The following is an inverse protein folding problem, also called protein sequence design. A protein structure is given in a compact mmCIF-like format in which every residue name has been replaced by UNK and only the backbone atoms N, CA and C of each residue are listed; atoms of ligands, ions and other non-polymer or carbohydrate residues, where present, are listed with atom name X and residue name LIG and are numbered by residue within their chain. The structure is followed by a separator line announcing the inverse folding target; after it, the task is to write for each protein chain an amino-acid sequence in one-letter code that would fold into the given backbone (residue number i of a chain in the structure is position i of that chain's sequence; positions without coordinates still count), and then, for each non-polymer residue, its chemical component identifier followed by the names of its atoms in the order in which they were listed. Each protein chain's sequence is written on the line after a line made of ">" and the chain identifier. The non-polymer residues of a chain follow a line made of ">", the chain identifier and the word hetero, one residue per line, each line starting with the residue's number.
data_IF_519863503678
#
_entry.id   IF_519863503678
#
_cell.length_a   1.000
_cell.length_b   1.000
_cell.length_c   1.000
_cell.angle_alpha   90.00
_cell.angle_beta   90.00
_cell.angle_gamma   90.00
#
_symmetry.space_group_name_H-M   'P 1'
#
loop_
_entity.id
_entity.type
_entity.pdbx_description
1 polymer ?
#
# COMPACT_ATOMS: atom_id res chain seq x y z
N UNK A 1 -20.36 -18.43 -12.64
CA UNK A 1 -20.75 -17.02 -11.50
C UNK A 1 -19.26 -16.87 -10.61
N UNK A 2 -19.96 -17.46 -9.41
CA UNK A 2 -18.98 -17.44 -8.54
C UNK A 2 -17.53 -17.68 -8.59
N UNK A 3 -16.90 -18.62 -9.48
CA UNK A 3 -15.05 -18.51 -9.47
C UNK A 3 -14.79 -17.34 -10.15
N UNK A 4 -15.42 -16.88 -11.24
CA UNK A 4 -14.82 -15.68 -12.02
C UNK A 4 -15.34 -14.58 -11.24
N UNK A 5 -16.16 -14.41 -9.81
CA UNK A 5 -16.01 -13.02 -9.46
C UNK A 5 -14.97 -12.79 -8.34
N UNK A 6 -14.51 -14.20 -7.77
CA UNK A 6 -14.17 -13.75 -6.56
C UNK A 6 -12.30 -13.08 -6.71
N UNK A 7 -11.86 -13.11 -7.88
CA UNK A 7 -10.43 -12.35 -7.92
C UNK A 7 -10.95 -11.28 -8.26
N UNK A 8 -11.86 -10.43 -8.73
CA UNK A 8 -12.22 -9.02 -8.97
C UNK A 8 -12.68 -8.49 -7.83
N UNK A 9 -13.41 -9.30 -6.60
CA UNK A 9 -13.81 -8.96 -5.40
C UNK A 9 -12.28 -8.35 -4.63
N UNK A 10 -11.18 -9.71 -4.94
CA UNK A 10 -10.20 -9.47 -4.22
C UNK A 10 -9.00 -8.34 -4.51
N UNK A 11 -9.50 -8.00 -6.05
CA UNK A 11 -8.72 -6.90 -6.79
C UNK A 11 -9.49 -5.52 -6.14
N UNK A 12 -10.61 -5.13 -5.61
CA UNK A 12 -11.18 -4.09 -5.21
C UNK A 12 -11.19 -3.97 -3.75
N UNK A 13 -10.61 -5.36 -3.30
CA UNK A 13 -10.46 -5.46 -1.25
C UNK A 13 -8.68 -4.53 -1.56
N UNK A 14 -7.66 -5.04 -2.71
CA UNK A 14 -6.29 -4.97 -2.64
C UNK A 14 -6.83 -3.31 -3.44
N UNK A 15 -7.17 -2.89 -3.44
CA UNK A 15 -7.92 -1.24 -4.15
C UNK A 15 -7.67 -0.41 -3.30
N UNK A 16 -8.72 -1.17 -2.24
CA UNK A 16 -9.06 -0.61 -0.74
C UNK A 16 -7.94 -0.53 0.20
N UNK A 17 -7.60 -1.73 0.43
CA UNK A 17 -6.12 -1.59 0.87
C UNK A 17 -4.89 -0.45 0.69
N UNK A 18 -4.69 -0.61 -0.62
CA UNK A 18 -3.54 0.07 -1.17
C UNK A 18 -4.01 1.67 -0.98
N UNK A 19 -5.22 1.90 -1.56
CA UNK A 19 -5.85 3.21 -1.51
C UNK A 19 -5.30 3.65 0.20
N UNK A 20 -6.35 3.32 0.79
CA UNK A 20 -6.13 3.74 2.41
C UNK A 20 -5.08 3.64 3.19
N UNK A 21 -4.40 2.52 3.15
CA UNK A 21 -2.92 2.43 3.52
C UNK A 21 -1.56 2.84 2.19
N UNK A 22 -1.23 2.88 1.30
CA UNK A 22 -0.57 3.96 0.60
C UNK A 22 -1.01 5.33 0.56
N UNK A 23 -2.55 5.83 0.23
CA UNK A 23 -3.18 6.92 0.49
C UNK A 23 -2.72 8.00 1.16
N UNK A 24 -3.03 7.09 2.60
CA UNK A 24 -1.99 7.90 4.03
C UNK A 24 -0.46 8.43 3.68
N UNK A 25 -0.14 7.01 3.15
CA UNK A 25 1.60 7.18 2.88
C UNK A 25 2.00 8.57 2.21
N UNK A 26 1.23 8.32 0.98
CA UNK A 26 1.31 9.61 0.27
C UNK A 26 1.11 10.80 0.17
N UNK A 27 -0.33 10.76 0.89
CA UNK A 27 -0.92 12.01 1.44
C UNK A 27 0.34 13.02 2.42
N UNK A 28 1.16 12.05 3.38
CA UNK A 28 2.09 12.58 4.38
C UNK A 28 3.19 13.61 3.61
N UNK A 29 3.36 13.20 1.94
CA UNK A 29 4.54 13.53 1.39
C UNK A 29 4.04 14.51 0.54
N UNK A 30 2.75 15.36 0.51
CA UNK A 30 2.18 16.38 0.42
C UNK A 30 2.42 17.50 1.86
N UNK A 31 1.83 16.92 2.90
CA UNK A 31 2.33 17.31 4.45
C UNK A 31 3.97 18.22 4.66
N UNK A 32 4.21 17.26 4.28
CA UNK A 32 6.02 17.30 3.80
C UNK A 32 6.40 18.79 3.15
N UNK A 33 5.65 18.42 1.80
CA UNK A 33 6.38 19.86 1.29
C UNK A 33 5.63 21.25 1.55
N UNK A 34 4.48 20.88 1.86
CA UNK A 34 3.74 22.48 2.63
C UNK A 34 3.67 22.58 4.16
N UNK A 35 5.09 21.83 5.00
CA UNK A 35 5.32 21.67 6.37
C UNK A 35 6.09 23.21 6.29
N UNK A 36 6.45 23.92 4.85
CA UNK A 36 7.12 25.45 4.93
C UNK A 36 8.79 25.15 5.81
N UNK A 37 9.33 26.57 6.09
CA UNK A 37 10.96 26.43 6.18
C UNK A 37 10.70 26.40 8.03
N UNK A 38 11.68 26.20 8.47
CA UNK A 38 12.01 26.88 10.11
C UNK A 38 11.54 25.26 11.06
N UNK A 39 11.56 25.46 12.10
CA UNK A 39 11.60 24.45 13.31
C UNK A 39 10.65 24.05 13.37
N UNK A 40 9.23 24.79 13.48
CA UNK A 40 7.95 24.14 13.20
C UNK A 40 7.63 23.20 11.51
N UNK A 41 8.62 24.02 10.65
CA UNK A 41 8.07 22.48 9.52
C UNK A 41 8.98 21.71 9.50
N UNK A 42 10.45 21.63 10.24
CA UNK A 42 11.00 20.28 10.44
C UNK A 42 10.40 19.06 11.07
N UNK A 43 9.48 19.73 11.94
CA UNK A 43 8.55 18.71 13.29
C UNK A 43 7.79 18.30 12.78
N UNK A 44 7.17 18.79 11.61
CA UNK A 44 5.99 18.41 10.86
C UNK A 44 6.65 17.34 9.70
N UNK A 45 7.66 17.08 9.08
CA UNK A 45 8.32 16.86 8.72
C UNK A 45 9.35 15.53 8.72
N UNK A 46 10.02 15.62 10.21
CA UNK A 46 10.58 14.35 11.01
C UNK A 46 9.02 13.87 11.77
N UNK A 47 7.71 13.95 11.67
CA UNK A 47 6.90 13.58 12.42
C UNK A 47 5.97 12.59 11.32
N UNK A 48 6.01 13.17 10.23
CA UNK A 48 5.50 12.27 8.93
C UNK A 48 6.32 11.17 8.57
N UNK A 49 7.65 11.44 8.36
CA UNK A 49 8.71 10.32 8.12
C UNK A 49 8.31 9.41 9.14
N UNK A 50 8.15 9.45 10.70
CA UNK A 50 9.09 8.76 10.90
C UNK A 50 7.37 7.22 11.39
N UNK A 51 6.32 8.70 11.41
CA UNK A 51 4.85 7.47 11.16
C UNK A 51 4.43 6.41 9.95
N UNK A 52 5.40 6.87 9.19
CA UNK A 52 5.30 5.85 7.99
C UNK A 52 6.79 5.01 7.73
N UNK A 53 7.79 5.67 8.05
CA UNK A 53 8.84 4.67 7.70
C UNK A 53 9.17 3.22 7.82
N UNK A 54 7.69 2.82 9.27
CA UNK A 54 7.77 1.01 8.97
C UNK A 54 7.14 0.17 8.02
N UNK A 55 5.47 0.80 7.56
CA UNK A 55 4.68 0.86 6.84
C UNK A 55 5.33 0.64 4.91
N UNK A 56 5.28 1.84 4.51
CA UNK A 56 6.05 1.65 3.40
C UNK A 56 5.82 0.78 2.64
N UNK A 57 6.75 0.15 3.45
CA UNK A 57 7.09 -1.05 1.93
C UNK A 57 6.25 -2.11 1.95
N UNK A 58 5.65 -2.27 2.83
CA UNK A 58 4.35 -3.26 3.42
C UNK A 58 2.78 -2.76 2.29
N UNK A 59 2.96 -1.32 1.81
CA UNK A 59 2.30 -1.10 1.43
C UNK A 59 1.85 -1.52 -0.36
N UNK A 60 2.98 -1.31 -0.76
CA UNK A 60 3.27 -1.78 -1.98
C UNK A 60 3.01 -3.44 -2.55
N UNK A 61 2.61 -4.16 -1.24
CA UNK A 61 2.17 -5.62 -1.60
C UNK A 61 0.58 -5.44 -2.59
N UNK A 62 -0.06 -4.96 -1.53
CA UNK A 62 -1.48 -4.96 -2.07
C UNK A 62 -1.51 -4.19 -3.54
N UNK A 63 -0.95 -3.56 -4.24
CA UNK A 63 -0.86 -2.91 -5.39
C UNK A 63 -0.03 -4.41 -6.31
N UNK A 64 0.93 -4.76 -5.97
CA UNK A 64 1.46 -6.22 -6.28
C UNK A 64 0.50 -7.13 -6.71
N UNK A 65 -0.62 -7.27 -5.30
CA UNK A 65 -1.66 -8.42 -5.70
C UNK A 65 -2.61 -7.78 -6.05
N UNK A 66 -2.85 -7.13 -6.63
CA UNK A 66 -4.46 -6.33 -7.73
C UNK A 66 -3.57 -6.91 -9.06
N UNK A 67 -2.37 -5.98 -9.60
CA UNK A 67 -1.76 -5.96 -10.83
C UNK A 67 -1.43 -7.54 -10.76
N UNK A 68 -1.15 -8.24 -9.98
CA UNK A 68 -0.46 -10.19 -10.28
C UNK A 68 -2.35 -10.90 -10.40
N UNK A 69 -3.26 -10.56 -9.87
CA UNK A 69 -4.42 -11.12 -9.49
C UNK A 69 -5.15 -10.74 -10.90
N UNK A 70 -4.93 -9.27 -11.64
CA UNK A 70 -5.71 -9.41 -12.50
C UNK A 70 -5.47 -9.70 -13.89
N UNK A 71 -3.87 -9.71 -14.03
CA UNK A 71 -3.15 -10.67 -14.71
C UNK A 71 -3.16 -11.80 -14.86
N UNK A 72 -3.25 -12.77 -13.61
CA UNK A 72 -3.77 -14.41 -13.92
C UNK A 72 -4.62 -14.69 -14.17
N UNK A 73 -6.28 -14.05 -13.48
CA UNK A 73 -7.74 -14.07 -13.47
C UNK A 73 -8.08 -13.60 -15.10
N UNK A 74 -7.67 -12.58 -15.73
CA UNK A 74 -8.33 -11.32 -16.54
C UNK A 74 -7.16 -10.90 -17.38
N UNK A 75 -6.35 -11.90 -18.18
CA UNK A 75 -5.51 -10.91 -18.71
C UNK A 75 -5.46 -10.92 -20.10
N UNK A 76 -6.77 -10.81 -20.90
CA UNK A 76 -6.87 -10.18 -21.64
C UNK A 76 -7.73 -8.46 -21.46
N UNK A 77 -7.62 -7.74 -20.12
CA UNK A 77 -8.20 -6.90 -19.41
C UNK A 77 -7.29 -6.48 -18.92
N UNK A 78 -6.39 -7.33 -18.50
CA UNK A 78 -4.99 -6.60 -17.88
C UNK A 78 -3.72 -6.45 -19.54
N UNK A 79 -3.92 -6.63 -20.09
CA UNK A 79 -3.01 -6.06 -21.94
C UNK A 79 -3.96 -5.57 -22.32
N UNK A 80 -5.22 -4.88 -22.65
CA UNK A 80 -5.68 -3.47 -22.86
C UNK A 80 -5.03 -2.88 -21.68
N UNK A 81 -5.36 -2.91 -20.61
CA UNK A 81 -5.03 -1.66 -19.21
C UNK A 81 -3.74 -1.26 -19.39
N UNK A 82 -2.80 -2.22 -19.93
CA UNK A 82 -1.25 -2.04 -19.52
C UNK A 82 -0.87 -1.15 -20.94
N UNK A 83 -1.23 -1.53 -22.30
CA UNK A 83 -0.58 -1.64 -23.60
C UNK A 83 -1.20 0.16 -23.92
N UNK A 84 -2.60 0.37 -23.46
CA UNK A 84 -3.35 1.80 -23.26
C UNK A 84 -2.88 2.82 -22.35
N UNK A 85 -2.70 2.41 -21.35
CA UNK A 85 -2.16 3.26 -19.70
C UNK A 85 -0.76 3.14 -19.84
N UNK A 86 -0.19 2.83 -20.45
CA UNK A 86 1.51 2.75 -20.38
C UNK A 86 2.04 3.84 -19.94
N UNK A 87 1.94 4.71 -20.14
CA UNK A 87 2.54 6.30 -19.81
C UNK A 87 2.32 6.57 -18.13
N UNK A 88 0.86 6.42 -17.98
CA UNK A 88 0.18 6.77 -16.45
C UNK A 88 0.81 5.80 -15.72
N UNK A 89 1.30 4.65 -15.92
CA UNK A 89 1.28 3.26 -15.24
C UNK A 89 3.35 3.63 -14.89
N UNK A 90 3.95 4.14 -16.56
CA UNK A 90 5.01 3.79 -16.03
C UNK A 90 5.58 5.05 -15.20
N UNK A 91 4.54 6.24 -15.33
CA UNK A 91 5.10 7.21 -14.47
C UNK A 91 4.60 7.01 -12.84
N UNK A 92 3.87 6.00 -12.55
CA UNK A 92 3.78 5.87 -11.37
C UNK A 92 4.65 4.94 -10.37
N UNK A 93 4.88 4.02 -11.58
CA UNK A 93 5.94 3.33 -11.23
C UNK A 93 7.88 3.97 -11.23
N UNK A 94 7.84 5.09 -11.71
CA UNK A 94 8.82 5.93 -11.61
C UNK A 94 8.79 6.55 -10.12
N UNK A 95 7.66 7.02 -9.92
CA UNK A 95 7.32 7.80 -8.46
C UNK A 95 7.63 6.48 -7.30
N UNK A 96 6.96 5.65 -7.46
CA UNK A 96 7.45 4.83 -6.22
C UNK A 96 8.89 4.19 -6.17
N UNK A 97 9.32 4.07 -7.63
CA UNK A 97 10.59 3.61 -7.45
C UNK A 97 11.76 5.07 -6.64
N UNK A 98 11.03 6.08 -7.18
CA UNK A 98 11.72 7.16 -6.60
C UNK A 98 11.37 7.86 -5.01
N UNK A 99 10.69 7.42 -4.66
CA UNK A 99 9.78 7.56 -3.02
C UNK A 99 10.96 6.35 -2.56
N UNK A 100 11.12 5.54 -3.18
CA UNK A 100 12.14 4.62 -2.23
C UNK A 100 13.61 4.64 -2.00
N UNK A 101 13.97 5.30 -3.48
CA UNK A 101 15.21 6.14 -3.37
C UNK A 101 15.75 7.19 -2.44
N UNK A 102 14.45 7.78 -2.41
CA UNK A 102 14.74 8.88 -1.47
C UNK A 102 14.60 8.43 -0.30
N UNK A 103 13.85 7.69 0.34
CA UNK A 103 13.81 6.98 1.40
C UNK A 103 15.99 6.58 1.97
N UNK A 104 15.61 5.42 0.81
CA UNK A 104 17.16 5.02 1.13
C UNK A 104 18.43 6.03 1.29
N UNK A 105 18.42 7.10 0.49
CA UNK A 105 19.43 8.14 0.40
C UNK A 105 19.23 9.03 1.43
N UNK A 106 18.12 9.26 1.94
CA UNK A 106 18.35 10.52 3.16
C UNK A 106 19.39 10.75 4.18
N UNK A 107 19.50 9.46 4.74
CA UNK A 107 20.98 9.42 5.75
C UNK A 107 21.94 9.54 4.94
N UNK A 108 22.25 9.43 3.86
CA UNK A 108 23.92 9.65 3.09
C UNK A 108 23.82 10.89 2.82
N UNK A 109 22.41 12.04 2.49
CA UNK A 109 22.72 13.36 1.58
C UNK A 109 23.34 13.96 2.83
N UNK A 110 24.00 15.18 1.92
CA UNK A 110 24.38 16.27 2.19
C UNK A 110 23.53 17.13 2.00
N UNK A 111 23.31 18.40 2.87
CA UNK A 111 22.02 19.79 2.73
C UNK A 111 22.32 20.00 1.70
N UNK A 112 22.52 20.02 0.31
CA UNK A 112 22.02 20.53 -1.18
C UNK A 112 21.11 19.10 -1.70
N UNK A 113 22.25 18.10 -1.51
CA UNK A 113 21.64 16.88 -1.64
C UNK A 113 20.02 16.40 -1.26
N UNK A 114 19.81 16.83 0.10
CA UNK A 114 18.53 16.63 1.04
C UNK A 114 17.48 17.42 0.15
N UNK A 115 17.53 18.13 -0.47
CA UNK A 115 16.58 19.73 -1.07
C UNK A 115 16.06 18.89 -2.18
N UNK A 116 17.07 17.86 -2.89
CA UNK A 116 16.76 17.69 -4.44
C UNK A 116 15.96 16.23 -3.79
N UNK A 117 16.35 15.31 -2.50
CA UNK A 117 15.66 14.25 -2.41
C UNK A 117 14.32 14.36 -1.98
N UNK A 118 13.94 15.31 -1.22
CA UNK A 118 13.26 16.15 -0.49
C UNK A 118 11.77 16.09 -1.43
N UNK A 119 12.54 17.17 -2.72
CA UNK A 119 12.06 17.74 -3.78
C UNK A 119 10.89 16.06 -4.51
N UNK A 120 12.19 15.47 -4.87
CA UNK A 120 12.02 14.34 -5.68
C UNK A 120 11.27 13.44 -4.79
N UNK A 121 10.82 12.97 -3.23
CA UNK A 121 10.11 12.34 -2.77
C UNK A 121 8.60 13.06 -2.73
N UNK A 122 8.59 14.27 -2.71
CA UNK A 122 7.76 14.77 -2.83
C UNK A 122 6.90 14.94 -4.10
N UNK A 123 7.33 14.96 -5.54
CA UNK A 123 6.57 14.81 -6.52
C UNK A 123 6.41 13.76 -6.75
N UNK A 124 7.18 13.01 -6.61
CA UNK A 124 6.51 11.20 -6.61
C UNK A 124 5.19 10.98 -5.28
N UNK A 125 4.82 11.81 -4.63
CA UNK A 125 4.38 11.34 -3.58
C UNK A 125 2.50 12.25 -4.09
N UNK A 126 2.55 12.93 -5.19
CA UNK A 126 1.82 13.61 -5.56
C UNK A 126 1.77 12.64 -6.91
N UNK A 127 2.25 12.66 -7.74
CA UNK A 127 2.55 11.98 -9.43
C UNK A 127 2.05 10.32 -9.04
N UNK A 128 2.53 9.64 -8.58
CA UNK A 128 2.26 8.29 -8.56
C UNK A 128 0.56 8.17 -8.24
N UNK A 129 -0.31 8.59 -6.93
CA UNK A 129 -1.40 8.85 -6.76
C UNK A 129 -2.69 9.36 -7.78
N UNK A 130 -1.70 10.36 -8.16
CA UNK A 130 -2.71 10.67 -9.38
C UNK A 130 -2.85 10.38 -10.61
N UNK A 131 -1.34 9.35 -11.20
CA UNK A 131 -1.48 8.64 -12.54
C UNK A 131 -1.89 7.20 -12.34
N UNK A 132 -2.31 6.55 -10.84
CA UNK A 132 -3.16 5.43 -10.77
C UNK A 132 -4.60 5.69 -10.55
N UNK A 133 -4.84 7.15 -9.91
CA UNK A 133 -6.42 7.71 -9.93
C UNK A 133 -6.81 7.98 -11.83
N UNK A 134 -5.75 8.90 -12.38
CA UNK A 134 -6.15 8.57 -13.97
C UNK A 134 -6.28 7.39 -14.67
N UNK A 135 -5.55 6.17 -14.06
CA UNK A 135 -6.00 5.23 -14.49
C UNK A 135 -7.02 4.38 -14.22
N UNK A 136 -7.88 4.48 -12.86
CA UNK A 136 -8.74 4.03 -12.84
C UNK A 136 -10.22 4.99 -13.57
N UNK A 137 -9.79 6.06 -13.45
CA UNK A 137 -10.72 6.96 -14.22
C UNK A 137 -10.75 6.76 -15.69
N UNK A 138 -9.61 6.19 -16.24
CA UNK A 138 -9.71 6.22 -17.44
C UNK A 138 -10.67 4.87 -18.10
N UNK A 139 -10.52 3.62 -17.11
CA UNK A 139 -10.95 2.62 -16.87
C UNK A 139 -12.20 2.78 -16.99
N UNK A 140 -12.20 3.83 -15.58
CA UNK A 140 -14.32 4.09 -15.57
C UNK A 140 -15.07 4.63 -16.16
N UNK A 141 -14.34 5.52 -17.19
CA UNK A 141 -14.89 6.38 -18.03
C UNK A 141 -15.41 5.54 -20.04
N UNK A 142 -14.54 4.34 -19.71
CA UNK A 142 -14.48 3.23 -20.65
C UNK A 142 -13.55 4.11 -22.11
N UNK A 143 -12.57 4.29 -21.19
CA UNK A 143 -11.23 4.67 -22.61
C UNK A 143 -10.61 3.71 -22.71
N UNK A 144 -10.42 2.60 -21.80
CA UNK A 144 -10.10 1.43 -22.44
C UNK A 144 -10.28 0.26 -23.30
N UNK A 145 -9.78 0.33 -24.90
CA UNK A 145 -10.78 -0.47 -25.65
C UNK A 145 -10.07 -1.85 -25.23
N UNK A 146 -11.15 -3.01 -25.77
CA UNK A 146 -10.64 -4.21 -25.43
C UNK A 146 -9.66 -4.65 -26.48
N UNK A 147 -8.62 -5.21 -26.14
CA UNK A 147 -7.42 -5.42 -27.02
C UNK A 147 -6.23 -4.58 -26.91
N UNK A 148 -5.26 -5.08 -27.37
CA UNK A 148 -3.43 -4.77 -27.22
C UNK A 148 -3.34 -3.00 -27.92
N UNK A 149 -3.36 -1.79 -27.26
CA UNK A 149 -2.58 -0.93 -27.81
C UNK A 149 -3.59 -0.30 -28.91
N UNK A 150 -5.18 -0.44 -28.58
CA UNK A 150 -6.19 0.01 -29.06
C UNK A 150 -6.32 1.61 -28.80
N UNK A 151 -6.31 2.08 -27.72
CA UNK A 151 -6.69 3.05 -26.82
C UNK A 151 -5.61 4.21 -27.35
N UNK A 152 -6.11 5.35 -27.30
CA UNK A 152 -5.37 6.68 -27.18
C UNK A 152 -4.01 6.86 -26.61
N UNK A 153 -2.75 6.84 -26.69
CA UNK A 153 -1.83 6.79 -25.44
C UNK A 153 -2.00 7.79 -24.34
N UNK A 154 -2.57 9.23 -24.92
CA UNK A 154 -2.11 10.78 -24.33
C UNK A 154 -3.96 10.47 -23.46
N UNK A 155 -5.00 10.54 -24.92
CA UNK A 155 -6.03 10.93 -24.73
C UNK A 155 -7.09 9.88 -23.66
N UNK A 156 -6.43 8.55 -23.56
CA UNK A 156 -7.41 7.72 -22.83
C UNK A 156 -7.17 7.77 -21.16
N UNK A 157 -6.22 9.25 -20.54
CA UNK A 157 -6.07 8.98 -19.23
C UNK A 157 -5.99 10.60 -18.92
N UNK A 158 -6.49 11.40 -19.90
CA UNK A 158 -6.47 12.89 -19.84
C UNK A 158 -8.03 13.13 -19.90
N UNK A 159 -8.70 12.35 -19.94
CA UNK A 159 -10.64 12.65 -19.72
C UNK A 159 -10.82 13.28 -18.75
N UNK A 160 -11.81 14.08 -18.89
CA UNK A 160 -13.02 14.61 -17.76
C UNK A 160 -12.48 13.66 -16.54
N UNK A 161 -12.75 12.73 -16.70
CA UNK A 161 -13.14 11.59 -15.27
C UNK A 161 -11.87 11.30 -14.84
N UNK A 162 -10.68 11.06 -15.71
CA UNK A 162 -9.53 10.71 -15.34
C UNK A 162 -8.88 11.63 -14.53
N UNK A 163 -8.66 13.12 -15.03
CA UNK A 163 -8.03 13.80 -14.30
C UNK A 163 -8.86 14.21 -13.34
N UNK A 164 -10.10 14.48 -12.88
CA UNK A 164 -11.19 14.28 -11.77
C UNK A 164 -10.03 12.73 -10.90
N UNK A 165 -10.37 11.76 -11.38
CA UNK A 165 -10.72 10.41 -10.28
C UNK A 165 -8.45 10.70 -10.00
N UNK A 166 -8.01 11.22 -11.01
CA UNK A 166 -6.49 11.25 -10.38
C UNK A 166 -6.19 12.48 -9.24
N UNK A 167 -6.99 13.42 -9.30
CA UNK A 167 -7.04 14.72 -7.86
C UNK A 167 -7.78 14.18 -7.18
N UNK A 168 -8.62 13.12 -7.08
CA UNK A 168 -9.56 12.91 -5.87
C UNK A 168 -8.32 11.66 -5.28
N UNK A 169 -7.70 10.65 -6.26
CA UNK A 169 -6.74 10.00 -5.28
C UNK A 169 -5.83 10.94 -4.34
N UNK A 170 -5.56 12.10 -4.77
CA UNK A 170 -4.78 12.88 -4.39
C UNK A 170 -4.94 13.73 -3.21
N UNK A 171 -6.19 14.06 -3.20
CA UNK A 171 -6.98 14.86 -2.41
C UNK A 171 -7.52 14.24 -1.09
N UNK A 172 -8.02 12.47 -1.50
CA UNK A 172 -8.48 12.05 -0.22
C UNK A 172 -7.11 11.28 0.34
N UNK A 173 -5.80 10.76 -0.22
CA UNK A 173 -4.54 10.47 0.47
C UNK A 173 -4.39 11.63 1.06
N UNK A 174 -4.13 13.37 0.92
CA UNK A 174 -3.83 13.85 2.02
C UNK A 174 -4.55 14.12 2.79
N UNK A 175 -6.18 13.89 3.02
CA UNK A 175 -6.98 14.14 3.66
C UNK A 175 -6.91 12.79 4.74
N UNK A 176 -6.72 11.44 4.29
CA UNK A 176 -6.07 10.40 5.38
C UNK A 176 -4.65 10.68 6.06
N UNK A 177 -3.93 11.18 5.08
CA UNK A 177 -3.01 11.64 5.78
C UNK A 177 -2.71 12.43 6.96
N UNK A 178 -3.79 13.45 7.06
CA UNK A 178 -3.71 14.56 7.66
C UNK A 178 -4.43 14.03 9.02
N UNK A 179 -5.70 13.25 8.49
CA UNK A 179 -6.53 12.60 9.97
C UNK A 179 -5.58 11.70 10.72
N UNK A 180 -4.55 10.49 9.95
CA UNK A 180 -3.82 9.66 10.66
C UNK A 180 -2.95 10.69 11.71
N UNK A 181 -2.33 11.83 10.87
CA UNK A 181 -1.19 12.33 11.63
C UNK A 181 -1.20 12.87 13.08
N UNK A 182 -2.87 13.89 13.05
CA UNK A 182 -3.19 14.58 13.52
C UNK A 182 -3.85 13.32 15.19
N UNK A 183 -4.09 12.11 15.10
CA UNK A 183 -4.22 10.89 16.34
C UNK A 183 -3.02 10.12 16.97
N UNK A 184 -1.94 10.79 15.84
CA UNK A 184 -0.55 9.91 16.38
C UNK A 184 0.22 11.26 16.46
N UNK A 185 0.20 12.28 16.25
CA UNK A 185 0.39 13.42 17.00
C UNK A 185 -0.39 13.69 18.68
N UNK A 186 -1.71 13.52 18.48
CA UNK A 186 -2.58 13.07 20.12
C UNK A 186 -1.87 12.26 20.42
N UNK A 187 -1.79 10.74 20.12
CA UNK A 187 -1.56 9.97 20.71
C UNK A 187 0.57 10.16 21.44
N UNK A 188 1.13 11.11 20.93
CA UNK A 188 2.48 11.61 21.22
C UNK A 188 2.74 12.83 22.35
N UNK A 189 1.22 13.47 22.41
CA UNK A 189 1.05 14.43 23.27
C UNK A 189 1.66 15.80 22.79
N UNK A 190 2.02 16.08 21.47
CA UNK A 190 2.36 17.47 20.71
C UNK A 190 1.46 18.15 20.26
N UNK A 191 0.64 19.13 21.27
CA UNK A 191 -0.75 19.63 20.96
C UNK A 191 -0.12 20.77 20.05
N UNK A 192 0.71 21.02 19.38
CA UNK A 192 1.06 22.19 18.53
C UNK A 192 0.94 21.15 17.04
N UNK A 193 1.33 19.81 16.51
CA UNK A 193 1.37 19.24 15.59
C UNK A 193 -0.13 18.72 15.39
N UNK A 194 -0.98 18.59 16.51
CA UNK A 194 -2.10 18.20 16.85
C UNK A 194 -3.06 19.52 15.92
N UNK A 195 -3.01 20.54 16.33
CA UNK A 195 -3.65 21.50 15.63
C UNK A 195 -2.85 21.85 14.27
N UNK A 196 -1.83 21.59 13.84
CA UNK A 196 -1.24 21.49 12.96
C UNK A 196 -2.28 20.71 11.57
N UNK A 197 -2.03 19.86 11.82
CA UNK A 197 -2.53 18.22 10.98
C UNK A 197 -4.22 18.51 11.11
N UNK A 198 -4.93 19.14 11.87
CA UNK A 198 -6.33 19.46 12.30
C UNK A 198 -6.74 20.55 11.06
N UNK A 199 -5.97 21.42 11.33
CA UNK A 199 -6.03 22.45 10.46
C UNK A 199 -6.25 21.94 8.58
N UNK A 200 -5.36 20.94 8.39
CA UNK A 200 -4.47 20.27 7.20
C UNK A 200 -5.74 19.35 6.54
N UNK A 201 -6.25 18.56 7.51
CA UNK A 201 -6.72 17.43 7.82
C UNK A 201 -8.52 18.49 7.29
N UNK A 202 -9.03 19.87 7.92
CA UNK A 202 -9.94 20.20 7.53
C UNK A 202 -10.10 20.48 6.11
N UNK A 203 -8.66 21.18 5.57
CA UNK A 203 -8.79 21.96 4.56
C UNK A 203 -8.77 20.62 3.03
N UNK A 204 -8.16 19.70 3.19
CA UNK A 204 -8.00 18.67 2.25
C UNK A 204 -9.88 18.26 2.53
N UNK A 205 -9.88 17.74 3.42
CA UNK A 205 -11.69 17.50 4.03
C UNK A 205 -12.84 18.10 3.13
N UNK A 206 -12.52 18.99 2.94
CA UNK A 206 -13.17 20.06 1.63
C UNK A 206 -12.48 20.28 0.93
N UNK A 207 -11.88 20.01 0.17
CA UNK A 207 -11.00 19.71 -1.39
C UNK A 207 -11.92 18.95 -1.32
N UNK A 208 -11.48 17.53 -1.17
CA UNK A 208 -12.00 15.97 -1.75
C UNK A 208 -13.44 15.83 -1.44
N UNK A 209 -13.96 16.40 -0.78
CA UNK A 209 -15.62 16.70 -0.25
C UNK A 209 -16.14 17.11 -1.73
N UNK A 210 -15.67 18.33 -2.01
CA UNK A 210 -15.66 19.44 -2.73
C UNK A 210 -15.45 18.55 -4.64
N UNK A 211 -14.34 17.91 -4.74
CA UNK A 211 -13.64 16.75 -5.55
C UNK A 211 -15.01 15.88 -6.12
N UNK A 212 -15.33 15.19 -4.88
CA UNK A 212 -15.96 14.49 -5.38
C UNK A 212 -17.26 14.82 -5.25
N UNK A 213 -18.38 16.08 -4.67
CA UNK A 213 -19.21 16.05 -4.95
C UNK A 213 -19.08 17.05 -6.68
N UNK A 214 -18.08 17.71 -7.06
CA UNK A 214 -18.18 18.06 -8.33
C UNK A 214 -18.06 17.11 -9.33
N UNK A 215 -16.90 15.80 -9.02
CA UNK A 215 -16.85 15.22 -9.70
C UNK A 215 -18.14 14.47 -10.46
N UNK A 216 -19.26 14.30 -9.47
CA UNK A 216 -20.56 13.77 -10.27
C UNK A 216 -21.14 14.68 -11.49
N UNK A 217 -20.92 16.08 -10.90
CA UNK A 217 -21.37 16.85 -12.80
C UNK A 217 -20.14 16.25 -13.97
N UNK A 218 -19.38 15.95 -13.73
CA UNK A 218 -17.92 15.47 -14.62
C UNK A 218 -18.64 14.02 -14.94
N UNK A 219 -18.50 13.31 -13.92
CA UNK A 219 -18.61 12.17 -14.06
C UNK A 219 -20.43 11.81 -15.39
N UNK A 220 -21.01 12.66 -14.93
CA UNK A 220 -22.57 12.67 -15.62
C UNK A 220 -22.30 13.19 -17.36
N UNK A 221 -21.33 14.36 -17.37
CA UNK A 221 -21.16 14.82 -18.87
C UNK A 221 -19.93 13.92 -19.66
N UNK A 222 -19.07 13.04 -18.78
CA UNK A 222 -18.19 12.69 -19.56
C UNK A 222 -18.42 11.24 -19.36
N UNK A 223 -19.04 10.47 -18.28
CA UNK A 223 -19.28 8.96 -18.47
C UNK A 223 -20.31 8.45 -17.49
N UNK A 224 -21.57 9.01 -18.50
CA UNK A 224 -23.10 8.78 -18.20
C UNK A 224 -23.81 7.48 -17.93
N UNK A 225 -23.02 6.83 -18.22
CA UNK A 225 -23.24 5.02 -17.34
C UNK A 225 -22.99 4.71 -15.86
N UNK A 226 -21.75 5.22 -16.21
CA UNK A 226 -20.88 5.63 -14.85
C UNK A 226 -21.57 6.62 -13.87
N UNK A 227 -22.29 7.66 -14.19
CA UNK A 227 -23.24 8.51 -13.39
C UNK A 227 -24.34 7.58 -12.97
N UNK A 228 -24.72 7.35 -14.11
CA UNK A 228 -26.37 6.11 -13.55
C UNK A 228 -25.96 4.78 -12.55
N UNK A 229 -24.92 4.41 -13.00
CA UNK A 229 -24.82 3.31 -11.73
C UNK A 229 -24.19 3.63 -10.51
N UNK A 230 -23.82 5.10 -10.32
CA UNK A 230 -23.49 5.83 -9.00
C UNK A 230 -24.66 6.20 -8.51
N UNK A 231 -25.85 6.52 -9.24
CA UNK A 231 -26.92 7.54 -8.51
C UNK A 231 -28.52 6.44 -8.63
N UNK A 232 -28.07 5.30 -8.99
CA UNK A 232 -29.19 4.55 -9.11
C UNK A 232 -29.20 3.68 -8.63
N UNK A 233 -30.00 2.63 -7.84
CA UNK A 233 -29.74 0.95 -7.62
C UNK A 233 -28.79 0.94 -5.99
N UNK A 234 -28.35 -0.22 -6.33
CA UNK A 234 -27.28 -0.26 -5.61
C UNK A 234 -25.94 0.21 -5.40
N UNK A 235 -25.41 1.13 -6.23
CA UNK A 235 -23.77 2.23 -6.12
C UNK A 235 -24.54 3.22 -5.32
N UNK A 236 -25.74 4.03 -5.22
CA UNK A 236 -25.97 4.75 -4.73
C UNK A 236 -25.63 4.69 -2.93
N UNK A 237 -25.65 3.37 -2.33
CA UNK A 237 -25.50 2.99 -1.40
C UNK A 237 -24.47 3.66 -0.73
N UNK A 238 -23.08 3.25 -1.54
CA UNK A 238 -22.07 3.48 -1.29
C UNK A 238 -21.39 5.21 -1.40
N UNK A 239 -21.77 5.37 -2.12
CA UNK A 239 -22.22 6.74 -2.49
C UNK A 239 -22.71 8.02 -1.65
N UNK A 240 -23.78 7.49 -0.78
CA UNK A 240 -24.42 8.37 0.42
C UNK A 240 -23.46 7.82 1.65
N UNK A 241 -23.06 6.61 1.65
CA UNK A 241 -21.92 6.38 2.95
C UNK A 241 -20.71 6.95 2.83
N UNK A 242 -20.27 7.18 1.67
CA UNK A 242 -19.25 8.04 1.55
C UNK A 242 -19.39 9.35 2.01
N UNK A 243 -20.64 9.82 1.89
CA UNK A 243 -20.93 11.22 1.73
C UNK A 243 -21.29 11.58 3.34
N UNK A 244 -21.60 10.80 3.99
CA UNK A 244 -22.07 10.58 5.77
C UNK A 244 -20.64 10.26 6.48
N UNK A 245 -20.15 9.32 5.66
CA UNK A 245 -18.79 9.11 6.20
C UNK A 245 -17.90 10.06 6.64
N UNK A 246 -18.14 11.03 5.88
CA UNK A 246 -16.88 12.01 4.84
C UNK A 246 -17.00 13.21 6.18
N UNK A 247 -18.58 13.79 6.05
CA UNK A 247 -18.63 14.70 7.15
C UNK A 247 -18.75 14.43 8.46
N UNK A 248 -19.13 13.59 8.88
CA UNK A 248 -19.15 12.18 10.12
C UNK A 248 -17.47 12.88 10.61
N UNK A 249 -16.83 12.53 9.60
CA UNK A 249 -15.20 12.55 9.96
C UNK A 249 -14.68 14.13 10.15
N UNK A 250 -15.49 15.04 9.32
CA UNK A 250 -15.21 16.34 9.68
C UNK A 250 -15.63 17.08 11.06
N UNK A 251 -16.84 16.28 10.88
CA UNK A 251 -17.35 16.85 12.40
C UNK A 251 -16.19 16.34 13.81
N UNK A 252 -15.66 14.82 13.36
CA UNK A 252 -14.91 14.40 14.01
C UNK A 252 -13.41 15.01 14.30
N UNK A 253 -13.31 15.50 13.23
CA UNK A 253 -11.90 16.13 13.31
C UNK A 253 -12.12 17.78 14.61
N UNK A 254 -13.34 18.39 13.58
CA UNK A 254 -13.68 19.15 14.61
C UNK A 254 -13.80 19.31 15.88
N UNK A 255 -14.20 18.74 16.74
CA UNK A 255 -14.80 17.86 17.77
C UNK A 255 -12.78 17.21 18.54
N UNK A 256 -12.25 17.26 17.54
CA UNK A 256 -10.76 16.69 18.13
C UNK A 256 -10.85 15.49 18.98
N UNK A 257 -11.96 14.39 18.16
CA UNK A 257 -11.91 13.34 18.35
C UNK A 257 -11.15 12.47 16.73
N UNK A 258 -10.12 12.28 16.97
CA UNK A 258 -9.11 11.74 15.88
C UNK A 258 -8.91 10.27 15.67
N UNK A 259 -8.32 9.38 16.73
CA UNK A 259 -9.23 7.94 16.64
C UNK A 259 -10.54 7.64 15.84
N UNK A 260 -11.69 8.30 16.45
CA UNK A 260 -12.93 7.63 15.52
C UNK A 260 -12.68 8.68 14.06
N UNK A 261 -12.30 9.63 13.86
CA UNK A 261 -12.10 10.12 12.24
C UNK A 261 -11.48 9.17 11.97
N UNK A 262 -10.28 9.04 12.00
CA UNK A 262 -9.57 8.03 11.08
C UNK A 262 -10.63 6.63 10.75
N UNK A 263 -11.33 6.26 11.47
CA UNK A 263 -12.37 5.39 11.11
C UNK A 263 -13.27 5.32 9.91
N UNK A 264 -13.84 6.53 10.70
CA UNK A 264 -14.93 7.35 9.60
C UNK A 264 -14.34 7.48 7.89
N UNK A 265 -13.03 8.27 8.07
CA UNK A 265 -12.26 8.93 6.84
C UNK A 265 -12.18 7.14 6.28
N UNK A 266 -11.14 6.52 6.59
CA UNK A 266 -11.11 5.23 6.05
C UNK A 266 -12.42 5.11 5.23
N UNK A 267 -13.76 4.62 6.37
CA UNK A 267 -14.91 4.00 5.58
C UNK A 267 -15.45 4.93 4.38
N UNK A 268 -15.77 6.06 4.34
CA UNK A 268 -15.39 7.03 3.51
C UNK A 268 -14.70 7.05 2.19
N UNK A 269 -13.47 7.03 2.39
CA UNK A 269 -12.66 6.48 0.89
C UNK A 269 -12.90 5.15 0.69
N UNK A 270 -12.88 4.13 1.15
CA UNK A 270 -13.59 2.93 0.74
C UNK A 270 -14.66 2.64 -0.43
N UNK A 271 -16.16 3.38 0.43
CA UNK A 271 -16.80 3.16 0.21
C UNK A 271 -16.87 4.08 -1.30
N UNK A 272 -16.16 5.28 -1.49
CA UNK A 272 -15.76 5.96 -3.35
C UNK A 272 -15.21 4.76 -3.70
N UNK A 273 -14.55 3.87 -3.53
CA UNK A 273 -13.86 2.49 -4.43
C UNK A 273 -14.81 1.50 -4.39
N UNK A 274 -15.67 1.35 -3.29
CA UNK A 274 -16.98 0.45 -3.76
C UNK A 274 -17.93 0.94 -4.52
N UNK A 275 -18.12 2.20 -4.27
CA UNK A 275 -19.46 2.54 -5.17
C UNK A 275 -18.76 2.98 -6.65
N UNK A 276 -17.60 3.09 -7.29
CA UNK A 276 -16.94 2.91 -8.48
C UNK A 276 -17.08 1.42 -8.75
N UNK A 277 -16.91 0.41 -8.30
CA UNK A 277 -16.77 -1.44 -8.59
C UNK A 277 -18.38 -1.90 -8.27
N UNK A 278 -19.41 -1.77 -7.90
CA UNK A 278 -20.77 -1.60 -7.73
C UNK A 278 -21.61 -1.23 -8.94
N UNK A 279 -21.04 0.38 -9.03
CA UNK A 279 -21.58 1.15 -10.66
C UNK A 279 -21.20 0.37 -11.75
N UNK A 280 -19.66 0.29 -11.52
CA UNK A 280 -19.34 -0.75 -13.04
C UNK A 280 -19.87 -1.87 -13.48
N UNK A 281 -20.24 -2.88 -12.49
CA UNK A 281 -20.78 -4.16 -12.32
C UNK A 281 -21.88 -4.51 -13.81
N UNK A 282 -21.29 -5.35 -14.67
CA UNK A 282 -20.53 -6.75 -14.18
C UNK A 282 -19.25 -6.85 -15.21
N UNK A 283 -19.16 -5.53 -15.99
CA UNK A 283 -18.09 -5.11 -16.64
C UNK A 283 -16.57 -4.76 -16.01
N UNK A 284 -15.66 -5.49 -16.30
CA UNK A 284 -14.04 -4.75 -15.99
C UNK A 284 -14.34 -4.16 -16.80
N UNK A 285 -14.60 -3.85 -18.05
CA UNK A 285 -14.00 -2.57 -18.97
C UNK A 285 -15.88 -2.26 -19.77
N UNK A 286 -15.90 -1.31 -19.33
CA UNK A 286 -17.03 -0.56 -19.35
C UNK A 286 -17.58 -1.04 -21.11
N UNK A 287 -19.15 -1.53 -21.09
CA UNK A 287 -19.52 -1.68 -22.06
C UNK A 287 -19.53 -2.89 -23.37
N UNK A 288 -18.10 -3.58 -22.67
CA UNK A 288 -17.22 -4.17 -23.88
C UNK A 288 -16.66 -5.69 -23.61
N UNK A 289 -16.46 -5.43 -21.95
CA UNK A 289 -16.29 -6.73 -21.63
C UNK A 289 -17.06 -7.06 -20.05
N UNK A 290 -17.11 -8.40 -19.99
CA UNK A 290 -17.64 -8.30 -18.68
C UNK A 290 -16.80 -9.25 -17.64
N UNK A 291 -16.84 -9.43 -16.67
CA UNK A 291 -16.15 -10.58 -15.55
C UNK A 291 -16.20 -11.73 -16.26
N UNK A 292 -16.91 -12.22 -16.43
CA UNK A 292 -17.25 -13.60 -17.44
C UNK A 292 -16.59 -13.57 -18.02
N UNK A 293 -16.43 -13.00 -19.63
CA UNK A 293 -16.12 -12.97 -20.54
C UNK A 293 -14.55 -12.79 -20.55
N UNK A 294 -13.95 -12.06 -19.35
CA UNK A 294 -12.68 -11.67 -19.63
C UNK A 294 -11.80 -12.66 -18.41
N UNK A 295 -12.55 -13.98 -18.21
CA UNK A 295 -12.28 -14.50 -16.97
C UNK A 295 -10.64 -15.85 -17.55
N UNK A 296 -10.18 -15.94 -17.45
CA UNK A 296 -9.01 -17.30 -17.49
C UNK A 296 -9.84 -18.41 -17.46
N UNK A 297 -9.36 -19.56 -17.62
CA UNK A 297 -9.90 -21.09 -17.64
C UNK A 297 -9.82 -21.48 -16.19
N UNK A 298 -10.90 -22.57 -15.99
CA UNK A 298 -11.82 -22.61 -14.27
C UNK A 298 -9.73 -23.33 -13.64
N UNK A 299 -9.03 -23.83 -14.17
CA UNK A 299 -8.09 -24.80 -13.79
C UNK A 299 -7.23 -23.41 -13.10
N UNK A 300 -6.80 -22.39 -14.20
CA UNK A 300 -6.09 -21.02 -13.61
C UNK A 300 -6.72 -20.69 -12.41
N UNK A 301 -8.16 -20.60 -12.43
CA UNK A 301 -8.45 -19.92 -11.37
C UNK A 301 -8.48 -20.23 -10.17
N UNK A 302 -9.20 -21.81 -10.05
CA UNK A 302 -8.78 -22.31 -9.10
C UNK A 302 -7.25 -22.30 -8.29
N UNK A 303 -6.21 -22.46 -9.18
CA UNK A 303 -5.17 -22.53 -8.69
C UNK A 303 -4.56 -20.88 -7.86
N UNK A 304 -5.62 -20.47 -8.78
CA UNK A 304 -5.40 -18.77 -7.89
C UNK A 304 -6.08 -18.57 -6.67
N UNK A 305 -7.06 -18.97 -6.73
CA UNK A 305 -7.42 -18.87 -5.45
C UNK A 305 -7.45 -19.35 -4.30
N UNK A 306 -6.69 -20.83 -4.52
CA UNK A 306 -5.91 -21.58 -3.48
C UNK A 306 -4.61 -20.63 -3.23
N UNK A 307 -3.76 -20.01 -4.19
CA UNK A 307 -2.69 -19.46 -3.97
C UNK A 307 -2.72 -18.06 -3.14
N UNK A 308 -4.10 -17.41 -3.72
CA UNK A 308 -4.23 -16.45 -2.75
C UNK A 308 -4.90 -16.68 -0.62
N UNK A 309 -5.31 -18.09 -1.32
CA UNK A 309 -5.55 -18.07 0.09
C UNK A 309 -4.28 -18.80 0.96
N UNK A 310 -3.70 -19.88 0.79
CA UNK A 310 -2.38 -19.93 1.03
C UNK A 310 -1.57 -19.10 1.80
N UNK A 311 -1.65 -17.59 0.10
CA UNK A 311 -0.52 -16.77 0.75
C UNK A 311 -1.45 -15.63 1.66
N UNK A 312 -2.80 -15.57 2.04
CA UNK A 312 -3.44 -14.91 2.95
C UNK A 312 -2.61 -15.37 4.54
N UNK A 313 -3.04 -16.67 4.46
CA UNK A 313 -2.46 -17.47 5.65
C UNK A 313 -1.08 -16.55 5.92
N UNK A 314 -0.02 -16.63 5.00
CA UNK A 314 1.34 -15.99 5.63
C UNK A 314 0.98 -14.76 5.92
N UNK A 315 0.61 -13.79 4.52
CA UNK A 315 0.05 -12.15 5.12
C UNK A 315 -0.52 -11.67 6.04
N UNK A 316 -1.57 -12.30 6.51
CA UNK A 316 -2.03 -11.29 8.08
C UNK A 316 -1.56 -11.78 9.18
N UNK A 317 -0.77 -12.77 9.34
CA UNK A 317 -0.37 -12.76 10.89
C UNK A 317 1.22 -12.12 10.63
N UNK A 318 2.13 -12.07 9.43
CA UNK A 318 3.43 -11.48 9.09
C UNK A 318 3.02 -9.78 9.66
N UNK A 319 1.63 -9.73 9.15
CA UNK A 319 1.48 -8.35 9.30
C UNK A 319 0.80 -7.62 10.68
N UNK A 320 -0.12 -8.53 10.99
CA UNK A 320 -0.08 -8.42 12.51
C UNK A 320 0.93 -8.67 13.25
N UNK A 321 1.75 -9.10 13.15
CA UNK A 321 2.99 -9.44 14.15
C UNK A 321 4.03 -8.03 14.06
N UNK A 322 3.66 -7.21 12.67
CA UNK A 322 4.73 -5.82 12.62
C UNK A 322 3.91 -4.86 13.04
N UNK A 323 2.59 -5.00 13.26
CA UNK A 323 2.28 -3.84 13.37
C UNK A 323 1.59 -3.61 15.44
N UNK A 324 2.05 -4.71 15.86
CA UNK A 324 1.94 -5.10 17.24
C UNK A 324 3.37 -4.49 17.42
N UNK A 325 4.23 -4.91 17.23
CA UNK A 325 5.82 -4.79 17.79
C UNK A 325 6.02 -3.17 17.38
N UNK A 326 5.60 -2.63 16.08
CA UNK A 326 5.79 -1.23 15.90
C UNK A 326 5.03 -0.66 16.97
N UNK A 327 3.87 -0.98 17.13
CA UNK A 327 2.50 -0.01 18.25
C UNK A 327 3.06 -0.16 19.45
N UNK A 328 4.11 -1.27 19.75
CA UNK A 328 4.19 -1.62 21.25
C UNK A 328 5.43 -0.97 21.76
N UNK A 329 6.05 0.06 20.24
CA UNK A 329 7.44 0.34 20.76
C UNK A 329 8.72 -0.73 20.58
N UNK A 330 8.28 -1.88 20.67
CA UNK A 330 9.45 -2.78 20.26
C UNK A 330 9.91 -2.80 19.22
N UNK A 331 9.97 -2.30 18.65
CA UNK A 331 10.21 -1.91 16.88
C UNK A 331 10.97 -0.73 16.61
N UNK A 332 11.93 -0.34 16.79
CA UNK A 332 12.48 0.94 16.32
C UNK A 332 13.52 1.51 15.33
N UNK A 333 13.18 1.47 14.16
CA UNK A 333 13.97 1.39 13.18
C UNK A 333 15.27 1.82 13.43
N UNK A 334 15.65 3.26 13.89
CA UNK A 334 16.18 4.25 14.50
C UNK A 334 16.72 4.03 15.92
N UNK A 335 16.17 3.32 16.49
CA UNK A 335 17.08 3.00 17.65
C UNK A 335 18.45 2.01 16.83
N UNK A 336 19.37 2.54 16.93
CA UNK A 336 21.21 2.16 16.83
C UNK A 336 21.34 0.83 17.99
N UNK A 337 20.50 -0.11 17.56
CA UNK A 337 20.71 -1.51 18.32
C UNK A 337 22.62 -1.38 18.59
N UNK A 338 22.92 -1.98 19.36
CA UNK A 338 24.00 -1.80 19.70
C UNK A 338 24.95 -2.07 18.61
N UNK A 339 26.01 -1.35 17.91
CA UNK A 339 27.02 -1.60 16.86
C UNK A 339 26.91 -3.41 16.37
N UNK A 340 26.25 -3.78 15.26
CA UNK A 340 26.55 -5.02 14.91
C UNK A 340 27.98 -5.45 15.24
N UNK A 341 27.98 -6.13 16.67
CA UNK A 341 29.14 -6.85 17.31
C UNK A 341 30.03 -7.56 15.91
N UNK A 342 31.15 -7.24 15.76
CA UNK A 342 31.78 -7.64 14.67
C UNK A 342 31.64 -8.94 14.46
N UNK A 343 30.98 -9.55 13.54
CA UNK A 343 30.61 -11.35 13.69
C UNK A 343 32.03 -11.84 13.29
N UNK A 344 32.65 -12.75 14.52
CA UNK A 344 33.41 -13.49 14.86
C UNK A 344 33.82 -14.34 13.17
N UNK A 345 35.20 -14.66 12.89
CA UNK A 345 35.22 -15.11 11.17
C UNK A 345 34.51 -16.43 11.15
N UNK A 346 33.49 -17.10 12.24
CA UNK A 346 33.22 -18.57 12.10
C UNK A 346 31.35 -17.57 11.56
N UNK A 347 31.20 -16.68 12.19
CA UNK A 347 29.48 -16.14 11.97
C UNK A 347 29.99 -15.34 10.89
N UNK A 348 30.94 -15.01 9.87
CA UNK A 348 30.78 -14.38 8.62
C UNK A 348 30.56 -15.96 7.64
N UNK A 349 31.51 -16.88 8.05
CA UNK A 349 31.60 -17.99 6.52
C UNK A 349 30.42 -19.02 7.20
N UNK A 350 30.11 -19.12 8.26
CA UNK A 350 28.20 -19.72 8.12
C UNK A 350 26.93 -18.78 7.42
N UNK A 351 27.23 -17.40 7.86
CA UNK A 351 26.60 -16.60 7.18
C UNK A 351 26.63 -16.62 5.36
N UNK A 352 28.02 -16.62 4.78
CA UNK A 352 28.32 -16.70 3.48
C UNK A 352 27.66 -18.26 3.06
N UNK A 353 28.33 -19.11 3.54
CA UNK A 353 28.06 -20.60 2.83
C UNK A 353 26.06 -20.82 3.29
N UNK A 354 25.57 -20.11 4.11
CA UNK A 354 24.15 -20.31 4.24
C UNK A 354 23.58 -19.62 2.91
N UNK A 355 24.09 -18.34 2.26
CA UNK A 355 23.57 -17.29 1.33
C UNK A 355 23.91 -17.73 -0.05
N UNK A 356 25.74 -18.49 -0.12
CA UNK A 356 25.85 -19.68 -1.22
C UNK A 356 24.29 -20.70 -1.34
N UNK A 357 24.53 -21.67 -0.42
CA UNK A 357 23.18 -22.73 -0.72
C UNK A 357 22.16 -21.83 -0.97
N UNK A 358 21.81 -20.87 -0.68
CA UNK A 358 20.36 -20.67 -1.09
C UNK A 358 20.43 -19.81 -1.99
N UNK A 359 21.27 -19.27 -2.35
CA UNK A 359 21.52 -18.71 -4.23
C UNK A 359 21.58 -19.70 -5.03
N UNK A 360 22.54 -21.04 -4.36
CA UNK A 360 21.89 -22.65 -5.28
C UNK A 360 20.84 -23.06 -5.60
N UNK A 361 19.65 -23.17 -5.01
CA UNK A 361 18.79 -23.58 -4.51
C UNK A 361 17.68 -22.56 -5.50
N UNK A 362 18.27 -21.05 -5.25
CA UNK A 362 16.97 -20.62 -5.99
C UNK A 362 17.30 -20.45 -7.40
N UNK A 363 18.55 -20.62 -7.80
CA UNK A 363 18.92 -20.98 -9.29
C UNK A 363 18.25 -22.23 -9.80
N UNK A 364 18.68 -22.90 -8.91
CA UNK A 364 17.55 -24.72 -9.24
C UNK A 364 16.35 -24.35 -9.59
N UNK A 365 15.68 -24.03 -8.24
CA UNK A 365 14.29 -23.84 -8.23
C UNK A 365 13.57 -23.08 -9.25
N UNK A 366 14.15 -21.68 -9.94
CA UNK A 366 13.87 -21.47 -10.93
C UNK A 366 13.85 -21.78 -12.26
N UNK A 367 15.29 -22.60 -12.09
CA UNK A 367 14.91 -23.18 -13.59
C UNK A 367 14.36 -24.69 -13.48
N UNK A 368 14.32 -25.03 -12.80
CA UNK A 368 13.06 -26.48 -12.86
C UNK A 368 11.74 -25.84 -12.84
N UNK A 369 11.56 -24.85 -12.04
CA UNK A 369 10.03 -24.22 -12.83
C UNK A 369 9.63 -23.11 -14.11
N UNK A 370 10.86 -23.22 -14.91
CA UNK A 370 10.68 -22.69 -16.00
C UNK A 370 11.00 -23.20 -17.39
N UNK A 371 12.54 -23.91 -17.06
CA UNK A 371 12.72 -25.00 -18.03
C UNK A 371 12.00 -26.52 -18.42
N UNK A 372 11.73 -26.80 -17.21
CA UNK A 372 11.45 -28.19 -17.08
C UNK A 372 10.12 -28.75 -17.41
N UNK A 373 9.93 -29.29 -18.76
CA UNK A 373 8.41 -29.64 -18.93
C UNK A 373 7.66 -30.73 -18.02
N UNK A 374 8.11 -31.52 -17.08
CA UNK A 374 7.80 -32.53 -16.21
C UNK A 374 7.00 -31.74 -14.86
N UNK A 375 5.68 -32.04 -15.07
CA UNK A 375 4.59 -31.70 -13.18
C UNK A 375 5.47 -31.84 -11.89
N UNK A 376 6.34 -33.09 -12.45
CA UNK A 376 7.30 -33.37 -10.78
C UNK A 376 8.64 -32.46 -10.56
N UNK A 377 9.10 -31.77 -11.66
CA UNK A 377 10.26 -30.92 -11.87
C UNK A 377 9.85 -29.61 -11.02
N UNK A 378 8.37 -29.30 -11.28
CA UNK A 378 8.03 -28.31 -11.22
C UNK A 378 7.55 -28.26 -9.38
N UNK A 379 7.35 -29.42 -8.86
CA UNK A 379 7.29 -29.76 -7.39
C UNK A 379 8.48 -29.66 -6.66
N UNK A 380 9.53 -30.21 -6.91
CA UNK A 380 11.05 -29.66 -6.77
C UNK A 380 11.10 -28.33 -6.96
N UNK A 381 10.74 -27.88 -8.06
CA UNK A 381 11.46 -26.18 -8.33
C UNK A 381 10.76 -25.24 -7.26
N UNK A 382 9.56 -25.84 -6.46
CA UNK A 382 8.66 -25.07 -5.49
C UNK A 382 9.44 -25.48 -3.90
N UNK A 383 9.92 -26.51 -4.07
CA UNK A 383 10.68 -27.58 -2.51
C UNK A 383 12.13 -26.41 -2.93
N UNK A 384 12.45 -26.67 -3.76
CA UNK A 384 13.86 -25.74 -4.03
C UNK A 384 14.01 -24.94 -3.90
N UNK A 385 13.19 -23.63 -3.83
CA UNK A 385 12.80 -21.97 -3.55
C UNK A 385 12.17 -21.82 -2.30
N UNK A 386 11.46 -22.69 -1.48
CA UNK A 386 11.44 -22.91 -0.25
C UNK A 386 12.27 -22.85 0.74
N UNK A 387 13.22 -24.11 0.53
CA UNK A 387 14.74 -24.11 0.95
C UNK A 387 15.17 -22.92 0.78
N UNK A 388 15.50 -22.17 -0.39
CA UNK A 388 16.22 -20.85 -0.43
C UNK A 388 15.74 -20.05 -0.26
N UNK A 389 14.57 -19.68 0.33
CA UNK A 389 14.10 -18.75 1.03
C UNK A 389 14.13 -18.87 2.90
N UNK A 390 14.50 -20.28 3.12
CA UNK A 390 14.56 -20.50 4.23
C UNK A 390 16.52 -19.77 4.51
N UNK A 391 17.10 -20.47 3.72
CA UNK A 391 18.40 -21.14 3.50
C UNK A 391 19.04 -18.61 3.33
N UNK A 392 18.07 -18.30 2.72
CA UNK A 392 18.39 -16.40 2.69
C UNK A 392 17.58 -16.00 4.38
N UNK A 393 16.74 -16.36 4.67
CA UNK A 393 16.54 -15.90 5.99
C UNK A 393 17.42 -16.32 7.18
N UNK A 394 18.24 -17.39 6.56
CA UNK A 394 19.79 -17.82 7.77
C UNK A 394 20.49 -17.03 7.68
N UNK A 395 21.08 -16.37 6.77
CA UNK A 395 22.46 -15.68 6.19
C UNK A 395 21.57 -14.24 6.46
N UNK A 396 20.51 -13.89 6.15
CA UNK A 396 20.51 -12.02 6.68
C UNK A 396 19.75 -12.11 8.04
N UNK A 397 19.15 -13.05 8.73
CA UNK A 397 18.01 -12.92 9.81
C UNK A 397 19.49 -13.07 11.40
N UNK A 398 18.90 -12.76 12.46
CA UNK A 398 19.98 -12.30 13.70
C UNK A 398 19.86 -13.71 14.16
N UNK A 399 20.94 -14.60 13.46
CA UNK A 399 21.13 -16.08 14.35
C UNK A 399 21.48 -16.04 15.92
N UNK A 400 21.43 -14.40 16.32
CA UNK A 400 21.52 -14.03 18.27
C UNK A 400 20.53 -14.72 19.23
N UNK A 401 19.02 -14.90 18.67
CA UNK A 401 18.34 -15.43 19.60
C UNK A 401 18.64 -17.00 19.75
N UNK A 402 19.22 -17.41 19.57
CA UNK A 402 19.42 -19.24 19.90
C UNK A 402 21.13 -19.54 20.29
N UNK A 403 21.77 -18.20 20.56
CA UNK A 403 23.44 -18.11 21.42
C UNK A 403 23.42 -17.32 22.63
N UNK A 404 22.16 -16.68 22.74
CA UNK A 404 22.00 -16.20 24.58
C UNK A 404 22.08 -17.15 25.48
N UNK A 405 22.78 -17.45 25.98
CA UNK A 405 22.78 -18.55 27.61
C UNK A 405 21.70 -17.73 28.20
N UNK A 406 20.56 -18.51 28.33
CA UNK A 406 19.60 -18.00 29.20
C UNK A 406 20.10 -16.83 30.71
N UNK A 407 19.41 -15.79 30.55
CA UNK A 407 20.06 -14.74 31.39
C UNK A 407 20.47 -15.83 33.03
N UNK A 408 21.46 -15.39 33.32
CA UNK A 408 21.69 -15.74 34.90
C UNK A 408 21.12 -15.30 35.82
N UNK A 409 19.82 -15.55 35.95
CA UNK A 409 19.58 -14.98 36.88
C UNK A 409 20.50 -14.92 38.03
N UNK A 410 20.80 -13.44 38.59
CA UNK A 410 21.95 -13.39 39.35
C UNK A 410 21.70 -14.19 40.32
N UNK A 411 22.70 -14.59 41.04
CA UNK A 411 22.21 -16.04 42.14
C UNK A 411 22.46 -15.54 43.52
N UNK A 412 20.77 -14.95 43.62
CA UNK A 412 20.88 -14.26 45.21
C UNK A 412 19.92 -15.65 45.13
N UNK A 413 20.84 -16.58 46.20
CA UNK A 413 20.11 -18.01 46.60
C UNK A 413 18.79 -17.70 46.86
N UNK A 414 18.00 -18.14 46.93
CA UNK A 414 16.15 -17.99 47.41
C UNK A 414 16.34 -18.43 48.88
N UNK A 415 17.53 -18.01 49.77
CA UNK A 415 17.74 -18.48 51.19
C UNK A 415 18.16 -17.40 51.26
N UNK A 416 18.72 -16.48 50.76
CA UNK A 416 18.94 -14.57 51.01
C UNK A 416 17.76 -13.79 51.12
N UNK A 417 16.42 -14.30 50.10
CA UNK A 417 15.22 -13.33 50.09
C UNK A 417 14.44 -13.68 51.47
N UNK A 418 14.77 -15.02 51.68
CA UNK A 418 13.54 -15.65 52.99
C UNK A 418 14.59 -14.65 54.56
N UNK A 419 15.41 -13.92 54.60
CA UNK A 419 15.75 -13.72 56.05
C UNK A 419 15.60 -11.95 55.93
N UNK A 420 13.95 -11.71 56.39
CA UNK A 420 13.30 -10.56 57.06
C UNK A 420 14.61 -10.47 58.09
N UNK A 421 15.12 -9.46 58.61
CA UNK A 421 15.38 -8.80 59.89
C UNK A 421 14.70 -8.40 60.56
N UNK A 422 14.31 -8.59 61.48
CA UNK A 422 12.95 -8.27 62.88
C UNK A 422 13.76 -7.17 63.24
#
# INVERSE_FOLDING_TARGET
>A
MALQTIPAAVVVIGLILYTLLAGADFGAGVWQLSAGGGEHGRRIRDHAHHANAPVWEANHVWLILVITVLWTAYPSVFGAIFSTLAIPIFLAALGIIGRGTSYALQNAANARQRRYIDLSFAAASIVTPYMLGSVIGAIASGRVPPGNALGAEVGSWTSATSILAGLLAVATGAFLAAVFLAADAERLREPDLVESFRGRALLAGVVAGGLAVGGLFVVRADAPRLFDGLTSGWGLVPVVVSGVAGLVSMALVVLRRFTQARLSAALAVAAVIIGWAVAQRPYLLPTTVTIEDAAANDTTMIALIVSLAVGAVVLFPSLVLLFRLTLAGRFDPTSQGPAPVPGGPVTRERRKHAAQTGIGFLITGVVLLTIAEPAVAHIFGLIFLGIAMFAGFRAVGPVELASRPAPEVAGRSLRELLRRPR
#
